data_IF_778310766131
#
_entry.id   IF_778310766131
#
_cell.length_a   1.000
_cell.length_b   1.000
_cell.length_c   1.000
_cell.angle_alpha   90.00
_cell.angle_beta   90.00
_cell.angle_gamma   90.00
#
_symmetry.space_group_name_H-M   'P 1'
#
loop_
_entity.id
_entity.type
_entity.pdbx_description
1 polymer ?
#
# COMPACT_ATOMS: atom_id res chain seq x y z
N UNK A 1 1.27 -32.88 54.29
CA UNK A 1 0.27 -31.97 55.36
C UNK A 1 -0.45 -30.88 54.46
N UNK A 2 -1.33 -31.07 53.65
CA UNK A 2 -2.38 -30.14 54.32
C UNK A 2 -2.61 -28.92 53.24
N UNK A 3 -3.88 -29.18 52.29
CA UNK A 3 -5.12 -28.65 51.78
C UNK A 3 -4.87 -27.47 52.08
N UNK A 4 -5.61 -27.17 50.54
CA UNK A 4 -6.18 -25.47 50.37
C UNK A 4 -6.74 -25.20 49.23
N UNK A 5 -8.23 -26.32 49.24
CA UNK A 5 -8.61 -26.31 47.34
C UNK A 5 -9.94 -24.77 47.86
N UNK A 6 -10.03 -23.85 47.26
CA UNK A 6 -11.15 -22.74 46.99
C UNK A 6 -11.54 -22.96 45.21
N UNK A 7 -12.69 -23.57 45.13
CA UNK A 7 -13.55 -23.31 44.51
C UNK A 7 -14.34 -21.75 44.26
N UNK A 8 -14.66 -21.18 43.24
CA UNK A 8 -15.37 -20.13 43.51
C UNK A 8 -15.99 -20.22 41.83
N UNK A 9 -17.75 -20.07 41.87
CA UNK A 9 -18.69 -20.21 41.61
C UNK A 9 -18.96 -18.85 40.11
N UNK A 10 -19.04 -19.56 39.46
CA UNK A 10 -19.74 -18.52 38.38
C UNK A 10 -20.80 -18.25 38.83
N UNK A 11 -21.55 -17.00 38.33
CA UNK A 11 -22.83 -16.10 38.17
C UNK A 11 -22.86 -15.30 36.20
N UNK A 12 -23.71 -16.64 36.10
CA UNK A 12 -24.48 -15.50 34.63
C UNK A 12 -25.73 -14.85 34.59
N UNK A 13 -25.69 -14.09 34.34
CA UNK A 13 -26.66 -13.01 34.32
C UNK A 13 -27.74 -13.03 32.67
N UNK A 14 -29.14 -13.33 32.38
CA UNK A 14 -29.13 -14.09 31.30
C UNK A 14 -30.32 -12.07 31.54
N UNK A 15 -29.81 -11.61 30.25
CA UNK A 15 -30.65 -10.67 29.52
C UNK A 15 -32.07 -10.89 28.94
N UNK A 16 -33.36 -11.12 29.35
CA UNK A 16 -34.30 -10.91 28.74
C UNK A 16 -35.18 -9.71 28.16
N UNK A 17 -35.55 -10.06 26.92
CA UNK A 17 -35.75 -8.58 26.57
C UNK A 17 -37.29 -9.03 25.73
N UNK A 18 -38.37 -8.14 26.96
CA UNK A 18 -39.70 -8.34 26.70
C UNK A 18 -39.87 -7.41 25.29
N UNK A 19 -40.63 -7.56 24.37
CA UNK A 19 -41.87 -7.41 23.41
C UNK A 19 -43.02 -6.56 23.94
N UNK A 20 -43.46 -5.91 23.77
CA UNK A 20 -44.81 -4.79 23.99
C UNK A 20 -45.50 -4.78 22.61
N UNK A 21 -46.36 -5.47 22.75
CA UNK A 21 -47.54 -5.18 21.51
C UNK A 21 -48.59 -4.55 22.50
N UNK A 22 -48.94 -3.01 21.42
CA UNK A 22 -50.08 -2.37 21.73
C UNK A 22 -51.21 -2.36 20.54
N UNK A 23 -51.97 -3.24 21.36
CA UNK A 23 -53.46 -2.97 20.53
C UNK A 23 -53.97 -1.52 20.52
N UNK A 24 -54.70 -1.12 19.49
CA UNK A 24 -55.82 -0.15 19.81
C UNK A 24 -57.30 -0.89 18.99
N UNK A 25 -58.14 -0.20 20.15
CA UNK A 25 -59.60 -0.40 19.88
C UNK A 25 -60.04 0.20 19.24
N UNK A 26 -60.86 0.06 18.23
CA UNK A 26 -62.23 0.54 17.50
C UNK A 26 -63.47 1.08 18.10
N UNK A 27 -63.36 2.30 17.77
CA UNK A 27 -65.08 2.50 18.03
C UNK A 27 -65.41 3.50 17.04
N UNK A 28 -66.69 3.02 16.56
CA UNK A 28 -67.87 3.07 15.67
C UNK A 28 -68.54 4.30 15.99
N UNK A 29 -68.99 5.12 15.38
CA UNK A 29 -70.42 5.63 15.41
C UNK A 29 -70.64 6.77 13.96
N UNK A 30 -71.41 6.69 12.69
CA UNK A 30 -72.41 6.75 12.73
C UNK A 30 -72.86 8.19 11.81
N UNK A 31 -73.07 8.05 10.39
CA UNK A 31 -73.41 9.41 10.15
C UNK A 31 -73.80 9.21 8.24
N UNK A 32 -74.73 8.83 7.82
CA UNK A 32 -74.90 8.75 6.42
C UNK A 32 -75.05 10.33 5.82
N UNK A 33 -74.60 10.37 4.81
CA UNK A 33 -74.80 12.24 3.94
C UNK A 33 -74.65 12.10 2.41
N UNK A 34 -75.45 11.14 1.64
CA UNK A 34 -74.84 11.09 0.33
C UNK A 34 -74.78 12.83 -0.43
N UNK A 35 -73.21 12.99 -1.47
CA UNK A 35 -73.11 13.72 -2.00
C UNK A 35 -72.02 13.02 -3.33
N UNK A 36 -72.70 13.30 -4.40
CA UNK A 36 -71.87 13.01 -5.45
C UNK A 36 -70.21 12.57 -5.68
N UNK A 37 -70.56 11.32 -6.31
CA UNK A 37 -68.83 11.07 -7.17
C UNK A 37 -68.01 11.40 -7.26
N UNK A 38 -66.81 10.93 -6.88
CA UNK A 38 -65.16 12.12 -7.35
C UNK A 38 -65.27 11.30 -8.93
N UNK A 39 -64.70 11.97 -9.56
CA UNK A 39 -64.03 11.63 -11.08
C UNK A 39 -62.81 10.37 -10.47
N UNK A 40 -62.31 9.75 -10.86
CA UNK A 40 -61.29 8.74 -10.64
C UNK A 40 -60.29 9.48 -11.22
N UNK A 41 -59.18 9.23 -10.23
CA UNK A 41 -58.10 10.59 -10.08
C UNK A 41 -57.12 9.13 -10.31
N UNK A 42 -56.58 9.63 -11.66
CA UNK A 42 -55.10 8.49 -12.21
C UNK A 42 -54.41 8.09 -11.18
N UNK A 43 -54.34 7.03 -11.03
CA UNK A 43 -53.14 6.03 -10.69
C UNK A 43 -51.66 6.76 -11.00
N UNK A 44 -51.11 7.04 -9.79
CA UNK A 44 -49.43 8.16 -10.44
C UNK A 44 -48.81 6.82 -10.82
N UNK A 45 -48.18 6.99 -12.12
CA UNK A 45 -47.24 6.47 -12.90
C UNK A 45 -46.28 5.89 -11.92
N UNK A 46 -45.63 4.62 -11.52
CA UNK A 46 -44.60 4.44 -10.71
C UNK A 46 -43.36 5.35 -11.09
N UNK A 47 -42.75 6.36 -10.19
CA UNK A 47 -41.31 7.23 -10.98
C UNK A 47 -40.24 6.43 -10.77
N UNK A 48 -39.81 6.47 -12.49
CA UNK A 48 -39.07 5.66 -13.03
C UNK A 48 -37.86 6.02 -12.01
N UNK A 49 -37.37 4.94 -10.65
CA UNK A 49 -35.91 4.78 -9.87
C UNK A 49 -34.74 5.16 -10.93
N UNK A 50 -34.08 6.16 -11.57
CA UNK A 50 -33.16 6.28 -12.10
C UNK A 50 -32.03 5.74 -10.89
N UNK A 51 -31.49 4.73 -11.80
CA UNK A 51 -30.51 3.73 -11.05
C UNK A 51 -29.38 4.57 -10.66
N UNK A 52 -28.84 5.21 -10.02
CA UNK A 52 -27.41 6.11 -9.84
C UNK A 52 -26.28 4.82 -9.73
N UNK A 53 -25.50 4.91 -11.09
CA UNK A 53 -24.78 4.22 -11.26
C UNK A 53 -24.04 3.99 -9.77
N UNK A 54 -23.46 2.63 -9.70
CA UNK A 54 -22.96 2.71 -8.39
C UNK A 54 -21.54 2.61 -8.69
N UNK A 55 -20.80 4.07 -7.47
CA UNK A 55 -19.32 4.48 -7.56
C UNK A 55 -18.87 2.74 -7.86
N UNK A 56 -17.71 3.01 -8.94
CA UNK A 56 -16.80 2.01 -9.02
C UNK A 56 -16.20 1.39 -8.03
N UNK A 57 -15.83 0.12 -7.12
CA UNK A 57 -14.88 0.06 -5.78
C UNK A 57 -13.40 0.21 -6.58
N UNK A 58 -13.11 0.93 -6.56
CA UNK A 58 -11.40 1.57 -7.28
C UNK A 58 -10.60 1.41 -6.47
N UNK A 59 -9.64 0.23 -6.69
CA UNK A 59 -8.51 0.04 -5.56
C UNK A 59 -7.44 1.03 -5.18
N UNK A 60 -7.43 1.38 -4.04
CA UNK A 60 -6.75 2.65 -3.31
C UNK A 60 -5.42 2.72 -4.05
N UNK A 61 -4.77 1.34 -3.81
CA UNK A 61 -3.10 1.49 -4.16
C UNK A 61 -2.86 1.40 -5.77
N UNK A 62 -3.89 1.02 -6.97
CA UNK A 62 -4.11 1.42 -8.64
C UNK A 62 -4.34 2.22 -8.93
N UNK A 63 -5.21 2.78 -8.87
CA UNK A 63 -6.75 3.65 -9.30
C UNK A 63 -7.85 2.80 -10.15
N UNK A 64 -7.41 1.06 -10.49
CA UNK A 64 -7.62 0.54 -11.10
C UNK A 64 -9.18 -0.26 -10.75
N UNK A 65 -10.24 0.26 -11.25
CA UNK A 65 -11.65 -1.06 -11.03
C UNK A 65 -11.54 -2.16 -10.13
N UNK A 66 -12.04 -2.46 -9.50
CA UNK A 66 -12.67 -3.45 -8.61
C UNK A 66 -11.07 -3.56 -7.72
N UNK A 67 -11.94 -3.61 -6.11
CA UNK A 67 -11.49 -4.28 -4.89
C UNK A 67 -10.49 -5.44 -4.50
N UNK A 68 -9.24 -5.43 -4.29
CA UNK A 68 -8.62 -6.97 -3.86
C UNK A 68 -9.54 -7.25 -2.86
N UNK A 69 -9.71 -8.58 -2.73
CA UNK A 69 -10.56 -9.44 -1.60
C UNK A 69 -9.10 -9.82 -0.68
N UNK A 70 -7.85 -9.84 -0.81
CA UNK A 70 -7.19 -10.71 0.25
C UNK A 70 -6.52 -9.58 0.81
N UNK A 71 -5.25 -10.00 2.06
CA UNK A 71 -4.57 -8.47 2.70
C UNK A 71 -3.70 -8.37 1.56
N UNK A 72 -2.84 -7.01 1.95
CA UNK A 72 -2.15 -6.39 1.60
C UNK A 72 -0.86 -6.72 1.96
N UNK A 73 0.21 -7.41 0.95
CA UNK A 73 1.37 -8.02 1.50
C UNK A 73 2.57 -6.92 0.83
N UNK A 74 3.38 -6.92 2.31
CA UNK A 74 4.67 -5.66 1.65
C UNK A 74 6.02 -6.89 1.71
N UNK A 75 6.71 -6.56 0.58
CA UNK A 75 8.15 -7.63 0.27
C UNK A 75 9.25 -6.99 0.19
N UNK A 76 9.93 -7.19 1.12
CA UNK A 76 11.40 -6.09 0.99
C UNK A 76 12.35 -6.95 0.32
N UNK A 77 12.79 -6.51 -0.94
CA UNK A 77 13.36 -6.46 -2.10
C UNK A 77 14.83 -6.23 -2.25
N UNK A 78 15.43 -7.25 -2.74
CA UNK A 78 17.00 -6.68 -3.11
C UNK A 78 16.85 -5.80 -4.20
N UNK A 79 17.19 -4.82 -4.69
CA UNK A 79 17.52 -3.63 -5.38
C UNK A 79 19.44 -3.80 -6.67
N UNK A 80 19.87 -4.81 -5.58
CA UNK A 80 21.20 -4.59 -6.42
C UNK A 80 21.58 -5.69 -8.08
N UNK A 81 22.63 -5.39 -8.16
CA UNK A 81 22.45 -6.31 -9.59
C UNK A 81 22.52 -8.18 -9.53
N UNK A 82 23.22 -8.52 -8.12
CA UNK A 82 23.23 -9.40 -7.93
C UNK A 82 21.22 -9.99 -7.57
N UNK A 83 20.85 -9.26 -7.04
CA UNK A 83 19.09 -9.58 -7.30
C UNK A 83 18.12 -9.58 -8.29
N UNK A 84 19.15 -9.22 -9.39
CA UNK A 84 18.47 -9.62 -11.07
C UNK A 84 18.20 -10.35 -11.46
N UNK A 85 17.43 -10.75 -12.74
CA UNK A 85 16.19 -10.35 -13.02
C UNK A 85 15.40 -10.25 -11.78
N UNK A 86 14.53 -9.73 -11.69
CA UNK A 86 13.32 -9.86 -10.87
C UNK A 86 12.53 -10.76 -11.11
N UNK A 87 12.13 -11.12 -9.97
CA UNK A 87 10.73 -12.03 -10.10
C UNK A 87 9.93 -11.82 -9.41
N UNK A 88 8.50 -11.25 -10.05
CA UNK A 88 7.16 -10.98 -9.26
C UNK A 88 6.96 -9.34 -9.48
N UNK A 89 8.42 -8.40 -9.49
CA UNK A 89 8.58 -7.21 -8.96
C UNK A 89 7.04 -6.48 -9.98
N UNK A 90 6.83 -6.61 -11.18
CA UNK A 90 6.39 -6.25 -12.23
C UNK A 90 4.44 -6.16 -11.70
N UNK A 91 4.48 -6.94 -11.05
CA UNK A 91 2.96 -7.53 -10.25
C UNK A 91 2.36 -6.47 -9.17
N UNK A 92 3.36 -6.15 -8.47
CA UNK A 92 3.57 -4.91 -7.37
C UNK A 92 2.83 -3.59 -7.76
N UNK A 93 1.43 -3.59 -7.13
CA UNK A 93 0.94 -2.53 -6.96
C UNK A 93 2.09 -1.10 -7.27
N UNK A 94 2.64 -0.92 -5.61
CA UNK A 94 3.11 0.00 -5.17
C UNK A 94 4.63 -0.21 -4.72
N UNK A 95 5.89 0.48 -5.32
CA UNK A 95 7.32 -0.25 -5.18
C UNK A 95 7.48 0.94 -4.67
N UNK A 96 7.77 0.92 -3.60
CA UNK A 96 9.33 1.98 -2.38
C UNK A 96 10.78 1.90 -3.12
N UNK A 97 11.65 2.44 -3.03
CA UNK A 97 12.76 2.70 -3.41
C UNK A 97 13.63 3.35 -2.14
N UNK A 98 14.45 2.73 -0.90
CA UNK A 98 14.90 3.38 0.15
C UNK A 98 16.12 3.21 0.12
N UNK A 99 17.00 3.94 1.25
CA UNK A 99 18.32 4.01 1.02
C UNK A 99 18.61 2.38 2.24
N UNK A 100 19.73 2.13 2.42
CA UNK A 100 19.93 1.44 3.42
C UNK A 100 21.62 0.66 3.54
N UNK A 101 22.47 0.74 4.25
CA UNK A 101 23.68 0.60 4.74
C UNK A 101 24.19 0.52 3.27
N UNK A 102 25.35 1.37 3.44
CA UNK A 102 26.38 1.76 2.65
C UNK A 102 25.39 2.30 1.26
N UNK A 103 24.69 3.19 1.35
CA UNK A 103 24.39 4.03 0.56
C UNK A 103 23.99 2.71 -1.08
N UNK A 104 23.46 1.84 -0.60
CA UNK A 104 22.70 0.93 -1.22
C UNK A 104 20.94 1.39 -1.10
N UNK A 105 20.70 0.76 -1.86
CA UNK A 105 18.87 0.72 -1.91
C UNK A 105 18.34 -0.91 -2.24
N UNK A 106 16.74 -0.63 -1.41
CA UNK A 106 16.19 -1.95 -1.30
C UNK A 106 14.92 -1.60 -1.57
N UNK A 107 13.62 -2.46 -1.84
CA UNK A 107 12.68 -1.96 -2.48
C UNK A 107 11.83 -2.52 -1.53
N UNK A 108 10.53 -1.97 -0.97
CA UNK A 108 9.32 -2.70 -0.47
C UNK A 108 8.29 -2.20 -1.44
N UNK A 109 7.96 -3.39 -2.24
CA UNK A 109 7.02 -4.14 -2.47
C UNK A 109 5.47 -4.06 -2.38
N UNK A 110 4.53 -3.28 -2.96
CA UNK A 110 3.10 -3.72 -1.86
C UNK A 110 2.42 -4.26 -3.11
N UNK A 111 1.92 -5.47 -2.59
CA UNK A 111 1.41 -6.61 -3.11
C UNK A 111 -0.47 -6.58 -2.50
N UNK A 112 -1.64 -6.15 -3.50
CA UNK A 112 -2.84 -6.48 -3.49
C UNK A 112 -3.56 -7.13 -4.18
N UNK A 113 -3.12 -6.75 -5.88
CA UNK A 113 -3.94 -6.96 -6.84
C UNK A 113 -3.55 -8.68 -7.10
N UNK A 114 -2.25 -8.96 -6.72
CA UNK A 114 -1.62 -10.29 -7.21
C UNK A 114 -0.95 -10.96 -6.02
N UNK A 115 -1.04 -12.18 -6.37
CA UNK A 115 0.11 -12.64 -4.91
C UNK A 115 0.94 -13.87 -5.47
N UNK A 116 1.99 -13.20 -6.41
CA UNK A 116 2.93 -14.03 -7.43
C UNK A 116 3.85 -14.16 -6.47
N UNK A 117 4.98 -15.09 -7.19
CA UNK A 117 6.42 -15.45 -6.10
C UNK A 117 7.39 -14.75 -6.66
N UNK A 118 8.05 -14.43 -5.43
CA UNK A 118 8.75 -12.85 -5.12
C UNK A 118 10.12 -13.38 -4.79
N UNK A 119 11.31 -12.85 -5.95
CA UNK A 119 13.13 -13.05 -4.97
C UNK A 119 13.78 -11.41 -5.82
N UNK A 120 14.32 -11.08 -5.28
CA UNK A 120 15.44 -11.60 -4.06
C UNK A 120 14.31 -11.57 -2.73
N UNK A 121 14.46 -12.00 -1.70
CA UNK A 121 13.64 -10.88 -0.22
C UNK A 121 14.86 -10.94 0.80
N UNK A 122 14.84 -10.07 1.15
CA UNK A 122 15.90 -9.10 2.08
C UNK A 122 15.46 -9.14 3.45
N UNK A 123 16.21 -8.28 3.90
CA UNK A 123 16.21 -8.46 5.27
C UNK A 123 15.30 -6.63 5.48
N UNK A 124 14.23 -6.62 6.71
CA UNK A 124 13.91 -5.41 6.97
C UNK A 124 14.50 -4.74 7.97
N UNK A 125 14.32 -3.41 7.92
CA UNK A 125 14.87 -1.54 8.48
C UNK A 125 13.48 -1.40 9.39
N UNK A 126 14.43 -0.19 10.54
CA UNK A 126 13.53 0.38 10.77
C UNK A 126 12.51 1.27 10.11
N UNK A 127 13.09 2.04 9.34
CA UNK A 127 12.48 2.32 8.55
C UNK A 127 11.37 1.99 7.80
N UNK A 128 10.93 0.87 7.27
CA UNK A 128 10.12 -0.47 7.13
C UNK A 128 8.61 -0.38 7.60
N UNK A 129 9.14 0.09 9.35
CA UNK A 129 7.90 -0.42 10.41
C UNK A 129 7.38 1.12 9.90
N UNK A 130 7.84 2.29 10.40
CA UNK A 130 6.92 3.76 10.06
C UNK A 130 6.92 3.71 8.73
N UNK A 131 7.17 3.10 7.36
CA UNK A 131 6.70 3.63 6.13
C UNK A 131 5.21 2.72 6.09
N UNK A 132 5.25 1.29 6.20
CA UNK A 132 4.46 0.36 6.28
C UNK A 132 2.95 1.22 7.44
N UNK A 133 2.86 1.50 8.51
CA UNK A 133 1.70 1.77 9.57
C UNK A 133 0.37 2.27 8.62
N UNK A 134 1.19 3.04 7.27
CA UNK A 134 0.04 3.93 7.18
C UNK A 134 -1.20 3.08 6.35
N UNK A 135 -0.84 1.29 6.23
CA UNK A 135 -1.16 0.35 5.47
C UNK A 135 -2.29 0.08 6.87
N UNK A 136 -1.89 -0.12 7.58
CA UNK A 136 -2.48 -1.00 8.98
C UNK A 136 -2.03 -2.17 9.27
N UNK A 137 -2.76 -2.95 9.50
CA UNK A 137 -2.00 -4.79 10.54
C UNK A 137 -2.27 -5.38 9.17
N UNK A 138 -0.79 -5.18 7.78
CA UNK A 138 -0.32 -6.06 6.63
C UNK A 138 0.11 -6.83 6.92
N UNK A 139 0.64 -7.97 6.05
CA UNK A 139 1.49 -8.77 6.53
C UNK A 139 2.87 -7.84 5.87
N UNK A 140 4.09 -8.02 6.47
CA UNK A 140 5.34 -7.88 6.06
C UNK A 140 6.19 -8.88 5.79
N UNK A 141 7.05 -9.50 4.86
CA UNK A 141 7.59 -10.48 4.34
C UNK A 141 9.04 -9.71 3.85
N UNK A 142 9.70 -10.54 4.90
CA UNK A 142 11.28 -10.35 5.01
C UNK A 142 12.28 -11.58 4.77
N UNK A 143 13.45 -11.44 4.73
CA UNK A 143 14.46 -12.64 4.76
C UNK A 143 14.75 -12.87 6.22
N UNK A 144 14.77 -11.55 7.24
CA UNK A 144 15.88 -11.42 8.23
C UNK A 144 15.57 -9.73 8.66
N UNK A 145 16.41 -9.93 9.67
CA UNK A 145 16.45 -8.11 10.12
C UNK A 145 17.25 -8.25 11.29
N UNK A 146 18.02 -7.10 11.70
CA UNK A 146 18.73 -7.22 12.75
C UNK A 146 18.03 -7.26 14.48
N UNK A 147 18.40 -7.78 15.01
CA UNK A 147 17.87 -8.00 16.04
C UNK A 147 16.89 -7.09 16.78
N UNK A 148 17.41 -5.73 17.13
CA UNK A 148 16.67 -4.69 17.38
C UNK A 148 15.32 -4.29 16.03
N UNK A 149 16.21 -4.35 15.02
CA UNK A 149 14.66 -4.58 14.37
C UNK A 149 13.71 -5.45 14.45
N UNK A 150 13.91 -6.39 14.36
CA UNK A 150 13.01 -7.98 14.02
C UNK A 150 12.53 -7.67 16.10
N UNK A 151 12.66 -7.05 17.35
CA UNK A 151 12.01 -6.84 17.82
C UNK A 151 10.87 -5.87 17.84
N UNK A 152 11.25 -4.43 17.43
CA UNK A 152 10.77 -3.01 16.59
C UNK A 152 9.69 -4.03 15.75
N UNK A 153 9.37 -4.71 15.34
CA UNK A 153 8.70 -5.47 14.18
C UNK A 153 7.64 -6.27 14.71
N UNK A 154 7.99 -7.25 16.37
CA UNK A 154 7.16 -8.05 16.90
C UNK A 154 6.22 -7.08 17.81
N UNK A 155 6.52 -6.07 18.22
CA UNK A 155 5.78 -4.91 18.88
C UNK A 155 4.70 -3.58 18.13
N UNK A 156 5.11 -3.99 16.41
CA UNK A 156 4.48 -2.66 15.75
C UNK A 156 3.06 -3.92 15.31
N UNK A 157 2.21 -3.03 14.94
CA UNK A 157 0.68 -4.03 14.58
C UNK A 157 0.76 -4.60 12.89
N UNK A 158 2.21 -4.63 12.66
CA UNK A 158 2.65 -5.85 11.35
C UNK A 158 2.26 -7.48 11.57
N UNK A 159 2.25 -8.00 10.42
CA UNK A 159 1.97 -9.33 10.71
C UNK A 159 3.85 -9.83 9.78
N UNK A 160 4.66 -9.62 10.73
CA UNK A 160 5.87 -10.67 10.22
C UNK A 160 6.00 -11.72 9.81
N UNK A 161 6.60 -12.26 8.26
CA UNK A 161 6.72 -13.28 7.89
C UNK A 161 7.90 -13.50 7.38
N UNK A 162 8.82 -14.27 8.63
CA UNK A 162 10.30 -14.19 8.51
C UNK A 162 11.18 -15.23 7.67
N UNK A 163 12.06 -15.38 6.98
CA UNK A 163 12.25 -16.80 6.61
C UNK A 163 13.55 -17.27 7.29
N UNK A 164 14.35 -16.46 7.99
CA UNK A 164 15.09 -16.95 9.33
C UNK A 164 14.49 -17.93 10.04
N UNK A 165 13.07 -17.14 10.65
CA UNK A 165 12.06 -17.43 11.64
C UNK A 165 11.77 -19.08 11.02
N UNK A 166 11.69 -20.15 9.79
CA UNK A 166 11.81 -20.68 8.95
C UNK A 166 9.79 -20.66 9.02
N UNK A 167 9.14 -19.29 8.83
CA UNK A 167 7.79 -19.35 8.50
C UNK A 167 7.07 -19.47 7.30
N UNK A 168 5.80 -19.80 6.57
CA UNK A 168 5.51 -20.10 5.93
C UNK A 168 5.65 -19.06 4.62
N UNK A 169 5.35 -19.83 3.21
CA UNK A 169 5.67 -19.52 2.00
C UNK A 169 7.00 -19.17 1.49
N UNK A 170 8.43 -19.99 1.81
CA UNK A 170 9.38 -19.34 1.48
C UNK A 170 10.31 -20.83 0.62
N UNK A 171 10.96 -20.54 -0.36
CA UNK A 171 12.00 -21.48 -0.54
C UNK A 171 13.41 -20.80 -1.19
N UNK A 172 14.54 -21.28 -1.33
CA UNK A 172 15.62 -21.18 -2.05
C UNK A 172 15.95 -21.64 -3.46
N UNK A 173 15.88 -20.58 -4.40
CA UNK A 173 16.31 -20.86 -5.65
C UNK A 173 17.74 -21.13 -6.16
N UNK A 174 17.88 -22.85 -6.01
CA UNK A 174 19.40 -23.41 -6.58
C UNK A 174 19.83 -22.52 -7.67
N UNK A 175 19.53 -22.00 -8.53
CA UNK A 175 20.00 -21.24 -9.10
C UNK A 175 20.55 -19.84 -9.42
N UNK A 176 20.47 -19.38 -8.16
CA UNK A 176 20.92 -18.11 -7.45
C UNK A 176 21.68 -18.24 -6.13
N UNK A 177 23.12 -17.51 -6.35
CA UNK A 177 23.68 -17.73 -5.57
C UNK A 177 23.25 -17.15 -3.81
N UNK A 178 23.18 -17.40 -2.84
CA UNK A 178 22.90 -16.68 -1.58
C UNK A 178 23.49 -15.37 -1.36
N UNK A 179 22.85 -14.58 -0.77
CA UNK A 179 21.80 -14.32 -0.07
C UNK A 179 20.33 -14.25 -1.48
N UNK A 180 20.65 -13.94 -2.36
CA UNK A 180 19.75 -13.33 -3.61
C UNK A 180 18.75 -14.42 -3.87
N UNK A 181 19.27 -15.67 -3.28
CA UNK A 181 18.16 -16.84 -3.81
C UNK A 181 16.86 -16.71 -3.04
N UNK A 182 16.26 -16.19 -2.18
CA UNK A 182 14.95 -16.37 -0.74
C UNK A 182 13.93 -15.59 -2.41
N UNK A 183 13.15 -17.11 -2.35
CA UNK A 183 11.85 -16.27 -2.86
C UNK A 183 10.88 -16.78 -1.74
N UNK A 184 9.47 -15.67 -1.91
CA UNK A 184 8.58 -16.08 -1.28
C UNK A 184 7.33 -15.92 -2.24
N UNK A 185 6.49 -17.10 -1.71
CA UNK A 185 5.56 -17.40 -2.38
C UNK A 185 4.01 -17.05 -1.58
N UNK A 186 3.41 -15.70 -2.51
CA UNK A 186 3.04 -14.47 -1.39
C UNK A 186 1.67 -15.72 -1.45
N UNK A 187 1.16 -16.28 -2.59
CA UNK A 187 -0.17 -16.95 -2.74
C UNK A 187 -0.24 -17.71 -1.70
N UNK A 188 0.92 -18.66 -1.11
CA UNK A 188 1.01 -19.56 0.00
C UNK A 188 0.70 -18.59 1.64
N UNK A 189 1.59 -17.48 1.75
CA UNK A 189 1.69 -16.56 2.39
C UNK A 189 0.36 -15.88 3.10
N UNK A 190 -0.47 -15.53 1.82
CA UNK A 190 -2.00 -14.87 1.73
C UNK A 190 -3.12 -16.24 2.42
N UNK A 191 -2.77 -17.27 1.70
CA UNK A 191 -3.49 -18.14 2.43
C UNK A 191 -3.44 -18.68 4.01
N UNK A 192 -2.23 -18.22 4.51
CA UNK A 192 -1.74 -18.79 6.19
C UNK A 192 -2.25 -17.61 6.96
N UNK A 193 -2.10 -16.46 6.60
CA UNK A 193 -2.36 -15.39 7.55
C UNK A 193 -3.23 -14.19 7.34
N UNK A 194 -4.03 -13.97 8.21
CA UNK A 194 -5.57 -13.09 8.17
C UNK A 194 -5.13 -11.80 8.22
N UNK A 195 -5.15 -10.94 7.71
CA UNK A 195 -4.74 -9.55 7.87
C UNK A 195 -5.21 -8.60 6.97
N UNK A 196 -5.34 -6.88 7.28
CA UNK A 196 -5.84 -5.96 6.90
C UNK A 196 -5.77 -6.13 5.33
N UNK A 197 -7.25 -5.64 4.39
CA UNK A 197 -7.25 -5.34 2.86
C UNK A 197 -6.76 -4.13 2.90
N UNK A 198 -7.01 -3.77 1.63
CA UNK A 198 -6.50 -2.07 0.89
C UNK A 198 -7.52 -1.21 1.70
N UNK A 199 -6.76 -0.10 1.87
CA UNK A 199 -7.36 1.39 2.43
C UNK A 199 -6.27 2.52 2.14
N UNK A 200 -7.14 3.77 2.06
CA UNK A 200 -6.66 4.59 1.80
C UNK A 200 -5.38 5.22 1.60
N UNK A 201 -4.37 5.37 1.54
CA UNK A 201 -3.17 5.47 2.04
C UNK A 201 -2.31 6.93 1.12
N UNK A 202 -3.23 7.54 0.52
CA UNK A 202 -4.05 8.79 0.08
C UNK A 202 -2.79 9.25 -1.49
N UNK A 203 -3.16 8.47 -1.92
CA UNK A 203 -3.16 8.58 -3.91
C UNK A 203 -4.33 9.05 -4.37
N UNK A 204 -4.45 9.77 -4.93
CA UNK A 204 -5.57 10.50 -5.71
C UNK A 204 -5.36 9.87 -6.48
N UNK A 205 -6.47 9.51 -7.69
CA UNK A 205 -6.45 8.25 -8.68
C UNK A 205 -7.43 9.29 -9.85
N UNK A 206 -6.73 9.63 -10.95
CA UNK A 206 -7.18 10.11 -12.19
C UNK A 206 -6.78 9.76 -13.44
N UNK A 207 -7.50 9.52 -14.70
CA UNK A 207 -7.31 9.13 -16.02
C UNK A 207 -6.49 10.30 -16.58
N UNK A 208 -7.62 10.95 -16.14
CA UNK A 208 -6.87 12.91 -16.61
C UNK A 208 -6.39 13.62 -16.07
N UNK A 209 -5.12 14.46 -16.35
CA UNK A 209 -5.02 15.46 -15.04
C UNK A 209 -4.94 16.35 -16.20
N UNK A 210 -5.10 17.80 -15.89
CA UNK A 210 -5.46 19.13 -17.10
C UNK A 210 -4.11 19.78 -16.83
N UNK A 211 -3.72 19.84 -15.53
CA UNK A 211 -2.31 20.44 -15.41
C UNK A 211 -1.04 20.06 -16.19
N UNK A 212 -1.33 18.51 -16.72
CA UNK A 212 0.04 18.25 -17.87
C UNK A 212 -0.08 18.76 -18.83
N UNK A 213 -0.84 19.32 -19.61
CA UNK A 213 -1.02 20.40 -20.18
C UNK A 213 0.40 21.39 -20.40
N UNK A 214 0.12 22.13 -19.21
CA UNK A 214 1.54 23.10 -19.17
C UNK A 214 2.77 22.77 -18.26
N UNK A 215 2.65 21.73 -17.92
CA UNK A 215 3.89 20.76 -17.29
C UNK A 215 5.14 20.34 -18.27
N UNK A 216 6.05 20.83 -17.05
CA UNK A 216 7.27 20.79 -17.57
C UNK A 216 7.77 19.30 -18.09
N UNK A 217 8.20 18.84 -19.27
CA UNK A 217 8.69 17.67 -20.01
C UNK A 217 9.56 17.04 -19.22
N UNK A 218 9.59 15.51 -19.03
CA UNK A 218 10.40 14.87 -18.48
C UNK A 218 10.30 13.34 -18.55
N UNK A 219 10.84 12.96 -19.91
CA UNK A 219 10.66 11.66 -20.21
C UNK A 219 11.83 11.01 -19.88
N UNK A 220 12.97 11.62 -19.11
CA UNK A 220 13.81 10.96 -17.89
C UNK A 220 13.88 11.39 -16.55
N UNK A 221 13.55 10.90 -15.81
CA UNK A 221 14.05 10.76 -14.53
C UNK A 221 14.94 10.28 -14.15
N UNK A 222 16.18 11.29 -13.19
CA UNK A 222 17.16 10.54 -13.13
C UNK A 222 17.44 11.42 -11.30
N UNK A 223 17.48 10.64 -10.22
CA UNK A 223 17.52 11.12 -9.00
C UNK A 223 18.32 9.82 -8.29
N UNK A 224 18.70 10.20 -7.16
CA UNK A 224 19.51 9.65 -6.31
C UNK A 224 18.85 9.06 -4.72
N UNK A 225 19.37 7.60 -4.36
CA UNK A 225 18.56 7.25 -3.41
C UNK A 225 20.15 6.81 -2.62
N UNK A 226 20.63 7.23 -1.71
CA UNK A 226 21.85 7.07 -0.78
C UNK A 226 22.58 7.66 -2.03
N UNK A 227 23.64 6.56 -2.14
CA UNK A 227 24.61 6.82 -3.58
C UNK A 227 24.60 5.73 -4.51
N UNK A 228 23.11 4.90 -4.72
CA UNK A 228 22.64 4.48 -5.55
C UNK A 228 21.82 5.81 -6.90
N UNK A 229 22.02 5.83 -7.86
CA UNK A 229 21.48 6.32 -8.86
C UNK A 229 20.31 5.48 -9.19
N UNK A 230 19.02 6.21 -9.63
CA UNK A 230 17.73 5.68 -9.64
C UNK A 230 17.29 6.32 -10.94
N UNK A 231 17.22 5.55 -11.85
CA UNK A 231 16.97 5.99 -13.23
C UNK A 231 15.16 5.93 -13.91
N UNK A 232 14.67 6.38 -14.44
CA UNK A 232 13.20 5.52 -15.05
C UNK A 232 13.64 7.02 -16.61
N UNK A 233 12.68 5.68 -17.50
CA UNK A 233 12.44 6.34 -18.92
C UNK A 233 11.14 5.97 -19.31
N UNK A 234 10.42 7.67 -20.12
CA UNK A 234 9.31 7.22 -20.18
C UNK A 234 9.12 6.58 -21.61
N UNK A 235 8.08 5.63 -21.73
CA UNK A 235 8.00 4.75 -22.89
C UNK A 235 6.77 5.11 -23.19
N UNK A 236 6.40 5.96 -24.16
CA UNK A 236 5.09 6.27 -24.69
C UNK A 236 3.94 4.83 -25.62
N UNK A 237 4.63 4.29 -25.80
CA UNK A 237 3.65 2.88 -26.18
C UNK A 237 3.12 2.01 -24.90
N UNK A 238 4.18 2.30 -23.52
CA UNK A 238 3.58 1.29 -22.78
C UNK A 238 2.77 2.83 -21.93
N UNK A 239 2.70 3.49 -22.39
CA UNK A 239 2.05 4.72 -21.46
C UNK A 239 3.03 4.49 -19.86
N UNK A 240 4.10 4.47 -19.73
CA UNK A 240 5.00 4.24 -18.28
C UNK A 240 6.53 4.22 -18.10
N UNK A 241 6.43 4.74 -16.88
CA UNK A 241 8.04 5.32 -16.98
C UNK A 241 8.85 3.42 -16.47
N UNK A 242 9.47 3.23 -17.24
CA UNK A 242 10.57 2.00 -17.07
C UNK A 242 11.83 2.43 -16.46
N UNK A 243 12.08 1.15 -15.64
CA UNK A 243 13.04 1.52 -14.24
C UNK A 243 14.18 0.62 -15.52
N UNK A 244 15.20 1.96 -14.49
CA UNK A 244 16.29 1.64 -15.69
C UNK A 244 17.81 1.47 -14.49
N UNK A 245 18.83 1.03 -14.88
CA UNK A 245 20.19 1.02 -14.24
C UNK A 245 21.77 1.89 -15.15
N UNK A 246 22.12 2.14 -15.23
CA UNK A 246 22.92 3.07 -16.22
C UNK A 246 21.83 3.05 -17.92
N UNK A 247 21.24 3.74 -17.73
CA UNK A 247 20.42 3.55 -18.64
C UNK A 247 19.32 2.74 -19.32
N UNK A 248 20.08 1.31 -19.00
CA UNK A 248 19.39 0.23 -19.80
C UNK A 248 18.11 -0.51 -18.52
N UNK A 249 16.89 -0.66 -19.63
CA UNK A 249 16.04 -0.93 -18.48
C UNK A 249 16.30 -2.90 -17.77
N UNK A 250 15.55 -2.53 -16.66
CA UNK A 250 15.24 -3.45 -15.70
C UNK A 250 14.29 -4.33 -16.21
N UNK A 251 14.56 -5.79 -16.66
CA UNK A 251 14.09 -6.64 -16.87
C UNK A 251 13.47 -7.62 -15.95
N UNK A 252 12.15 -7.97 -15.62
CA UNK A 252 11.98 -9.24 -15.02
C UNK A 252 12.47 -10.71 -16.08
N UNK A 253 12.02 -11.92 -15.54
CA UNK A 253 12.97 -13.07 -15.70
C UNK A 253 12.07 -13.43 -16.92
N UNK A 254 10.43 -13.05 -16.75
CA UNK A 254 9.34 -13.38 -18.48
C UNK A 254 10.65 -11.85 -19.21
N UNK A 255 11.74 -11.52 -19.27
CA UNK A 255 11.87 -10.68 -20.35
C UNK A 255 10.98 -9.63 -20.48
N UNK A 256 10.14 -9.06 -19.44
CA UNK A 256 9.15 -7.90 -19.21
C UNK A 256 9.90 -6.40 -18.74
N UNK A 257 9.64 -5.21 -19.14
CA UNK A 257 10.06 -4.21 -17.94
C UNK A 257 9.72 -3.97 -16.73
N UNK A 258 10.10 -3.73 -16.11
CA UNK A 258 9.71 -3.54 -14.56
C UNK A 258 8.93 -2.12 -14.94
N UNK A 259 7.94 -1.37 -14.70
CA UNK A 259 7.19 0.01 -14.97
C UNK A 259 6.03 -0.09 -14.41
N UNK A 260 5.66 1.41 -13.74
CA UNK A 260 4.91 1.89 -13.40
C UNK A 260 4.42 3.25 -14.58
N UNK A 261 2.93 3.48 -14.50
CA UNK A 261 2.83 4.77 -15.03
C UNK A 261 3.50 6.30 -14.27
N UNK A 262 3.45 6.26 -13.21
CA UNK A 262 3.82 7.35 -12.18
C UNK A 262 5.09 6.61 -11.68
N UNK A 263 5.94 7.92 -11.27
CA UNK A 263 7.21 7.81 -10.63
C UNK A 263 7.18 9.17 -9.94
N UNK A 264 7.25 9.09 -8.71
CA UNK A 264 7.03 9.90 -7.44
C UNK A 264 8.40 9.83 -6.69
N UNK A 265 9.19 11.05 -6.56
CA UNK A 265 10.44 11.51 -5.60
C UNK A 265 9.83 12.46 -4.92
N UNK A 266 9.86 11.31 -3.35
CA UNK A 266 9.39 11.86 -2.08
C UNK A 266 10.79 12.24 -1.44
N UNK A 267 11.05 13.47 -1.09
CA UNK A 267 12.15 13.99 -0.53
C UNK A 267 11.88 13.94 1.40
N UNK A 268 12.60 13.01 2.10
CA UNK A 268 12.38 12.67 3.26
C UNK A 268 14.06 12.92 3.92
N UNK A 269 13.67 12.71 5.10
CA UNK A 269 15.15 13.06 6.18
C UNK A 269 15.28 11.73 5.93
N UNK A 270 17.18 11.47 6.09
CA UNK A 270 17.58 10.31 6.18
C UNK A 270 18.32 10.43 7.42
N UNK A 271 18.49 9.72 8.49
CA UNK A 271 18.86 9.98 9.45
C UNK A 271 19.84 8.62 9.58
N UNK A 272 21.11 8.02 10.48
CA UNK A 272 21.70 7.25 10.95
C UNK A 272 21.18 6.72 12.06
N UNK A 273 20.37 5.65 11.75
CA UNK A 273 20.45 4.88 13.09
C UNK A 273 21.21 3.72 13.45
N UNK A 274 22.35 4.25 14.62
CA UNK A 274 23.41 3.98 14.94
C UNK A 274 23.06 2.82 15.98
N UNK A 275 21.95 2.61 16.35
CA UNK A 275 21.26 1.79 17.59
C UNK A 275 21.21 0.18 16.78
N UNK A 276 21.00 0.59 15.31
CA UNK A 276 20.96 -0.96 14.63
C UNK A 276 22.14 -1.04 13.89
N UNK A 277 22.70 -2.54 13.92
CA UNK A 277 24.21 -2.84 12.77
C UNK A 277 23.73 -3.51 12.71
N UNK A 278 24.10 -3.65 10.94
CA UNK A 278 24.42 -5.01 9.61
C UNK A 278 25.34 -5.87 10.41
N UNK A 279 25.02 -6.88 9.36
CA UNK A 279 26.20 -7.93 9.03
C UNK A 279 27.69 -7.42 9.32
N UNK A 280 27.43 -6.28 8.55
CA UNK A 280 28.94 -6.04 8.50
C UNK A 280 29.78 -4.91 9.45
N UNK A 281 28.88 -4.89 10.33
CA UNK A 281 29.39 -3.58 11.03
C UNK A 281 29.01 -2.29 10.61
N UNK A 282 28.35 -1.82 10.05
CA UNK A 282 27.55 -0.55 9.53
C UNK A 282 26.73 -0.21 9.88
N UNK A 283 26.15 0.99 10.60
CA UNK A 283 25.00 1.30 10.90
C UNK A 283 24.28 1.50 9.93
N UNK A 284 22.53 1.10 10.36
CA UNK A 284 21.84 1.20 9.15
C UNK A 284 20.91 2.90 9.41
N UNK A 285 20.13 2.55 8.01
CA UNK A 285 20.00 3.99 7.46
C UNK A 285 18.14 4.31 8.42
N UNK A 286 17.74 5.27 8.49
CA UNK A 286 16.77 5.54 8.63
C UNK A 286 15.92 6.56 7.79
N UNK A 287 14.98 6.57 7.43
CA UNK A 287 14.06 7.43 6.07
C UNK A 287 12.78 7.56 7.12
N UNK A 288 12.58 8.91 7.36
CA UNK A 288 11.67 9.53 8.13
C UNK A 288 10.25 9.59 7.38
N UNK A 289 9.24 9.02 7.30
CA UNK A 289 8.14 9.07 6.34
C UNK A 289 6.81 9.67 7.04
N UNK A 290 6.95 10.03 8.27
CA UNK A 290 6.05 10.85 9.09
C UNK A 290 6.81 11.89 9.06
N UNK A 291 5.75 13.13 9.19
CA UNK A 291 6.21 14.51 8.65
C UNK A 291 5.81 15.09 7.44
N UNK A 292 6.30 16.13 7.05
CA UNK A 292 6.58 16.62 5.38
C UNK A 292 7.66 17.24 4.87
N UNK A 293 7.34 17.27 3.29
CA UNK A 293 8.40 17.60 2.80
C UNK A 293 8.23 17.81 1.04
N UNK A 294 9.07 18.07 0.49
CA UNK A 294 8.63 18.67 -1.24
C UNK A 294 8.17 16.90 -1.83
N UNK A 295 8.08 17.08 -3.24
CA UNK A 295 7.64 15.76 -4.13
C UNK A 295 7.62 16.62 -5.58
N UNK A 296 8.07 15.42 -6.63
CA UNK A 296 8.10 15.68 -7.67
C UNK A 296 7.26 14.56 -8.21
N UNK A 297 5.92 14.64 -8.85
CA UNK A 297 5.30 13.10 -9.70
C UNK A 297 6.03 13.48 -11.04
N UNK A 298 6.01 12.23 -11.42
CA UNK A 298 6.40 12.25 -12.94
C UNK A 298 4.96 11.08 -13.37
N UNK A 299 4.47 11.63 -14.55
CA UNK A 299 3.81 10.54 -14.94
C UNK A 299 3.21 11.69 -16.59
N UNK A 300 2.58 10.57 -17.53
CA UNK A 300 2.60 10.92 -18.71
C UNK A 300 3.88 11.91 -19.74
N UNK A 301 4.89 11.02 -18.62
CA UNK A 301 5.96 12.11 -19.69
C UNK A 301 6.63 12.96 -19.21
N UNK A 302 6.17 14.05 -17.84
CA UNK A 302 5.87 15.24 -17.75
C UNK A 302 6.39 15.34 -16.33
N UNK A 303 6.22 15.96 -15.84
CA UNK A 303 6.60 16.38 -13.93
C UNK A 303 5.35 17.24 -13.68
N UNK A 304 5.48 17.49 -12.27
CA UNK A 304 4.72 18.22 -11.56
C UNK A 304 5.00 18.53 -10.13
N UNK A 305 5.15 19.42 -9.26
CA UNK A 305 5.90 19.51 -8.30
C UNK A 305 4.73 19.77 -7.33
N UNK A 306 5.29 19.49 -5.77
CA UNK A 306 4.33 19.59 -5.28
C UNK A 306 4.99 19.59 -2.97
N UNK A 307 4.06 18.88 -2.55
CA UNK A 307 4.32 18.53 -0.97
C UNK A 307 3.75 17.45 -0.66
N UNK A 308 4.21 16.46 0.03
CA UNK A 308 3.51 15.44 1.33
C UNK A 308 3.71 15.55 2.41
N UNK A 309 2.33 15.12 3.42
CA UNK A 309 2.37 15.35 4.62
C UNK A 309 1.44 14.13 5.16
N UNK A 310 2.07 13.46 6.04
CA UNK A 310 1.76 12.02 7.03
C UNK A 310 2.18 13.06 8.68
N UNK A 311 0.81 13.16 9.07
CA UNK A 311 0.79 13.62 10.56
C UNK A 311 1.25 12.56 11.86
N UNK A 312 1.34 11.32 11.66
CA UNK A 312 1.31 10.19 12.21
C UNK A 312 1.56 8.85 11.36
N UNK A 313 1.83 8.02 12.26
CA UNK A 313 2.38 6.78 11.67
C UNK A 313 1.35 5.82 11.28
N UNK A 314 0.04 6.46 11.62
CA UNK A 314 -1.34 5.46 10.81
C UNK A 314 -1.95 6.25 10.15
N UNK A 315 -1.65 7.35 9.78
CA UNK A 315 -2.43 7.99 8.62
C UNK A 315 -1.79 8.11 7.60
N UNK A 316 -2.56 8.35 6.25
CA UNK A 316 -2.60 8.22 5.05
C UNK A 316 -1.56 9.48 4.40
N UNK A 317 -0.64 9.39 3.84
CA UNK A 317 0.17 10.60 3.34
C UNK A 317 -0.39 11.07 2.11
N UNK A 318 -0.88 12.34 2.18
CA UNK A 318 -1.51 13.66 1.56
C UNK A 318 0.07 14.04 0.67
N UNK A 319 -0.44 13.99 -0.91
CA UNK A 319 -0.04 14.63 -1.74
C UNK A 319 -0.44 16.01 -2.65
N UNK A 320 -0.11 17.09 -2.47
CA UNK A 320 -0.70 18.02 -2.77
C UNK A 320 0.23 18.55 -4.11
N UNK A 321 -0.21 19.44 -5.02
CA UNK A 321 0.93 20.88 -5.87
C UNK A 321 0.74 21.99 -5.04
N UNK A 322 1.53 22.43 -5.41
CA UNK A 322 1.71 24.02 -4.83
C UNK A 322 0.96 24.87 -4.81
N UNK A 323 -0.47 24.68 -5.27
CA UNK A 323 -1.87 25.13 -4.80
C UNK A 323 -2.88 24.78 -3.96
N UNK A 324 -1.86 23.62 -3.38
CA UNK A 324 -2.86 22.97 -2.17
C UNK A 324 -4.08 21.96 -2.79
N UNK A 325 -3.85 21.32 -3.96
CA UNK A 325 -4.90 20.29 -4.56
C UNK A 325 -3.98 19.11 -4.58
N UNK A 326 -4.75 17.83 -5.02
CA UNK A 326 -4.12 16.88 -4.99
C UNK A 326 -3.62 16.69 -5.58
N UNK A 327 -2.06 15.89 -5.68
CA UNK A 327 -1.77 15.58 -7.12
C UNK A 327 -2.61 13.91 -7.42
N UNK A 328 -2.35 14.18 -8.99
CA UNK A 328 -3.32 13.67 -9.94
C UNK A 328 -2.34 12.31 -9.86
N UNK A 329 -2.80 10.66 -9.35
CA UNK A 329 -1.80 9.39 -10.09
C UNK A 329 -2.42 9.13 -11.34
N UNK A 330 -2.05 8.75 -12.23
CA UNK A 330 -2.44 7.48 -13.51
C UNK A 330 -2.92 6.42 -12.85
N UNK A 331 -3.86 5.89 -13.25
CA UNK A 331 -4.41 4.71 -13.20
C UNK A 331 -3.52 3.32 -13.14
N UNK A 332 -2.72 2.26 -12.19
CA UNK A 332 -1.96 1.46 -12.45
C UNK A 332 -0.30 1.25 -11.78
N UNK A 333 -0.84 2.00 -10.56
CA UNK A 333 0.74 1.96 -9.45
C UNK A 333 1.62 2.65 -9.42
N UNK A 334 2.32 3.01 -8.53
CA UNK A 334 3.40 3.95 -8.82
C UNK A 334 4.70 3.15 -8.62
N UNK A 335 5.93 3.69 -8.79
CA UNK A 335 7.34 3.83 -7.80
C UNK A 335 7.46 5.04 -6.92
N UNK A 336 7.91 5.21 -6.01
CA UNK A 336 8.05 6.28 -4.71
C UNK A 336 9.64 5.78 -4.27
N UNK A 337 10.53 7.21 -4.52
CA UNK A 337 11.93 7.07 -4.66
C UNK A 337 12.11 7.82 -3.79
N UNK A 338 12.17 7.26 -2.10
CA UNK A 338 12.80 8.00 -0.77
C UNK A 338 14.37 9.08 -1.35
N UNK A 339 14.22 10.07 -1.45
CA UNK A 339 15.23 10.77 -1.60
C UNK A 339 15.57 11.38 -0.29
N UNK A 340 16.74 12.11 -0.44
CA UNK A 340 17.16 13.19 0.94
C UNK A 340 16.90 13.98 0.32
N UNK A 341 16.34 15.45 0.72
CA UNK A 341 16.14 16.92 0.51
C UNK A 341 17.50 17.26 -0.21
N UNK A 342 17.00 18.12 -1.65
CA UNK A 342 17.95 18.77 -2.02
C UNK A 342 18.72 18.18 -3.22
N UNK A 343 18.49 16.81 -3.40
CA UNK A 343 18.85 16.10 -4.26
C UNK A 343 18.15 15.95 -5.90
N UNK A 344 19.19 16.02 -6.73
CA UNK A 344 18.58 16.56 -7.81
C UNK A 344 17.61 15.47 -8.26
N UNK A 345 16.45 15.44 -9.55
CA UNK A 345 15.21 15.14 -10.24
C UNK A 345 15.56 15.30 -11.43
#
# INVERSE_FOLDING_TARGET
>A
MSKGCRTNTRLAARVTTALAVGALAATSIGGWSSAAGPRAAGIPTPATMTVVPAVADINPLTGIEGLPTGPVIAVKIDDTALGRPSLGLEKADVVYIEEVEGGLTRMVAMFASATPNVRAVRSVRSSDIELLGQYGRIILVASGGAGVTLRKLDASTLHSVINDRRQVGFFRDPSRPAPYNVVSELAKVSAAIEADGVRDVGFAWAGDDPRLADAKPAATVSTKVGATAVGFVWDAKLARYVRTVAGQPILTESGDPVAKPNVLVQFCEITVDSSVIDSNGRPTMFTESVGTGQVVLFRGGKRITGTWSRPSLDAPTTFTDTAGKPLLFAPGGAFVALARPGTPT
#
